data_IF_544099179406
#
_entry.id   IF_544099179406
#
_cell.length_a   1.000
_cell.length_b   1.000
_cell.length_c   1.000
_cell.angle_alpha   90.00
_cell.angle_beta   90.00
_cell.angle_gamma   90.00
#
_symmetry.space_group_name_H-M   'P 1'
#
loop_
_entity.id
_entity.type
_entity.pdbx_description
1 polymer ?
#
# COMPACT_ATOMS: atom_id res chain seq x y z
N UNK A 1 -14.79 -7.02 -64.09
CA UNK A 1 -15.23 -5.44 -63.21
C UNK A 1 -15.69 -5.92 -62.01
N UNK A 2 -15.96 -6.75 -61.46
CA UNK A 2 -16.60 -7.43 -60.23
C UNK A 2 -15.68 -8.05 -59.28
N UNK A 3 -14.62 -8.76 -59.66
CA UNK A 3 -13.33 -8.82 -58.91
C UNK A 3 -12.78 -8.14 -58.05
N UNK A 4 -12.91 -6.60 -58.49
CA UNK A 4 -11.91 -6.04 -57.93
C UNK A 4 -12.70 -4.68 -56.26
N UNK A 5 -14.06 -5.19 -56.34
CA UNK A 5 -14.85 -4.29 -55.34
C UNK A 5 -15.26 -5.41 -54.45
N UNK A 6 -15.19 -6.23 -54.19
CA UNK A 6 -14.72 -7.32 -53.30
C UNK A 6 -13.77 -7.17 -52.10
N UNK A 7 -12.66 -7.08 -52.73
CA UNK A 7 -11.77 -6.82 -52.40
C UNK A 7 -11.12 -5.47 -51.63
N UNK A 8 -11.97 -4.35 -51.74
CA UNK A 8 -11.94 -3.13 -51.01
C UNK A 8 -12.71 -3.32 -50.14
N UNK A 9 -13.90 -3.92 -49.82
CA UNK A 9 -14.62 -3.89 -48.75
C UNK A 9 -13.63 -4.57 -47.64
N UNK A 10 -13.20 -5.91 -47.84
CA UNK A 10 -12.89 -6.44 -46.75
C UNK A 10 -11.59 -6.00 -46.16
N UNK A 11 -10.90 -5.26 -46.92
CA UNK A 11 -9.54 -4.35 -46.62
C UNK A 11 -10.09 -3.36 -44.99
N UNK A 12 -11.01 -2.65 -46.12
CA UNK A 12 -11.72 -1.31 -45.28
C UNK A 12 -12.46 -2.24 -43.64
N UNK A 13 -12.92 -3.47 -43.65
CA UNK A 13 -13.41 -4.26 -42.90
C UNK A 13 -12.36 -4.42 -42.04
N UNK A 14 -11.25 -5.01 -42.33
CA UNK A 14 -9.94 -5.24 -41.00
C UNK A 14 -9.34 -4.29 -40.69
N UNK A 15 -9.30 -2.90 -41.38
CA UNK A 15 -8.46 -1.54 -40.78
C UNK A 15 -9.65 -1.30 -39.72
N UNK A 16 -11.20 -1.49 -39.59
CA UNK A 16 -11.86 -0.29 -38.84
C UNK A 16 -11.56 -1.38 -37.61
N UNK A 17 -11.61 -3.10 -37.87
CA UNK A 17 -11.85 -3.54 -36.62
C UNK A 17 -9.78 -3.74 -35.61
N UNK A 18 -9.21 -3.51 -36.60
CA UNK A 18 -7.73 -3.07 -35.79
C UNK A 18 -7.61 -1.78 -35.03
N UNK A 19 -8.27 -0.67 -35.69
CA UNK A 19 -8.32 0.18 -35.09
C UNK A 19 -9.21 0.63 -33.71
N UNK A 20 -10.21 -0.10 -33.42
CA UNK A 20 -11.05 -0.10 -32.18
C UNK A 20 -10.26 -0.69 -31.17
N UNK A 21 -9.45 -2.33 -31.42
CA UNK A 21 -8.23 -3.01 -30.15
C UNK A 21 -7.52 -2.26 -30.00
N UNK A 22 -7.32 -1.07 -30.67
CA UNK A 22 -5.63 -0.05 -30.23
C UNK A 22 -6.40 0.89 -29.28
N UNK A 23 -7.73 1.06 -29.51
CA UNK A 23 -8.41 2.39 -28.38
C UNK A 23 -8.69 1.94 -27.02
N UNK A 24 -9.17 0.31 -26.98
CA UNK A 24 -9.74 -0.25 -25.45
C UNK A 24 -8.06 -0.60 -24.89
N UNK A 25 -6.75 -0.59 -25.07
CA UNK A 25 -5.56 -0.59 -24.37
C UNK A 25 -5.28 0.53 -23.96
N UNK A 26 -5.59 1.61 -24.04
CA UNK A 26 -5.32 3.25 -23.34
C UNK A 26 -5.92 3.55 -22.57
N UNK A 27 -7.14 2.76 -22.40
CA UNK A 27 -8.27 3.15 -21.13
C UNK A 27 -7.94 2.77 -19.76
N UNK A 28 -6.91 2.05 -19.73
CA UNK A 28 -6.34 1.42 -18.24
C UNK A 28 -5.86 2.13 -17.47
N UNK A 29 -4.77 3.42 -18.02
CA UNK A 29 -4.12 3.92 -16.80
C UNK A 29 -4.87 5.02 -16.46
N UNK A 30 -5.16 4.48 -15.86
CA UNK A 30 -5.81 5.52 -14.46
C UNK A 30 -4.67 5.75 -13.83
N UNK A 31 -4.30 7.11 -14.01
CA UNK A 31 -3.88 8.08 -13.29
C UNK A 31 -4.37 8.03 -12.18
N UNK A 32 -3.25 7.43 -11.05
CA UNK A 32 -3.58 7.35 -9.78
C UNK A 32 -3.52 8.96 -9.23
N UNK A 33 -4.99 9.54 -9.27
CA UNK A 33 -5.05 10.82 -9.18
C UNK A 33 -4.31 10.77 -7.20
N UNK A 34 -3.77 11.60 -6.83
CA UNK A 34 -3.47 11.84 -5.28
C UNK A 34 -4.81 11.77 -4.85
N UNK A 35 -4.77 10.05 -4.08
CA UNK A 35 -5.69 9.76 -3.34
C UNK A 35 -5.86 10.73 -2.05
N UNK A 36 -7.40 10.41 -1.66
CA UNK A 36 -7.40 11.20 -0.87
C UNK A 36 -6.49 10.21 0.46
N UNK A 37 -6.39 11.10 1.39
CA UNK A 37 -4.87 11.45 2.37
C UNK A 37 -5.83 10.09 3.01
N UNK A 38 -5.14 8.82 3.28
CA UNK A 38 -5.51 7.56 4.36
C UNK A 38 -5.62 8.49 5.51
N UNK A 39 -6.40 8.31 6.28
CA UNK A 39 -6.49 8.19 7.55
C UNK A 39 -6.81 6.95 8.11
N UNK A 40 -5.74 6.07 9.20
CA UNK A 40 -5.67 5.25 9.40
C UNK A 40 -6.63 4.32 10.30
N UNK A 41 -7.46 5.20 11.05
CA UNK A 41 -8.90 4.93 11.70
C UNK A 41 -9.77 4.76 11.00
N UNK A 42 -10.26 4.95 10.09
CA UNK A 42 -11.21 5.13 9.07
C UNK A 42 -11.05 3.83 8.03
N UNK A 43 -10.07 3.38 8.02
CA UNK A 43 -9.64 2.23 6.91
C UNK A 43 -9.62 1.01 8.18
N UNK A 44 -8.88 0.87 8.86
CA UNK A 44 -8.74 -0.26 9.82
C UNK A 44 -9.43 0.26 11.53
N UNK A 45 -10.39 -0.77 11.30
CA UNK A 45 -11.11 -0.10 12.28
C UNK A 45 -10.44 -1.14 13.99
N UNK A 46 -11.11 -0.74 14.87
CA UNK A 46 -10.48 -1.21 15.70
C UNK A 46 -11.40 -2.83 16.57
N UNK A 47 -12.16 -3.38 15.54
CA UNK A 47 -12.78 -4.93 15.33
C UNK A 47 -11.74 -5.47 14.26
N UNK A 48 -11.04 -4.51 13.69
CA UNK A 48 -9.86 -5.54 12.87
C UNK A 48 -9.20 -5.78 13.49
N UNK A 49 -8.23 -4.86 14.25
CA UNK A 49 -7.45 -5.39 15.34
C UNK A 49 -7.46 -5.90 16.34
N UNK A 50 -8.67 -6.17 17.41
CA UNK A 50 -8.99 -6.77 18.27
C UNK A 50 -9.07 -8.58 17.61
N UNK A 51 -9.29 -8.98 16.02
CA UNK A 51 -9.37 -10.04 15.58
C UNK A 51 -8.44 -10.52 15.14
N UNK A 52 -6.84 -9.76 15.08
CA UNK A 52 -5.73 -9.81 14.77
C UNK A 52 -4.95 -10.07 15.97
N UNK A 53 -5.33 -9.11 17.44
CA UNK A 53 -4.73 -9.20 18.41
C UNK A 53 -4.96 -10.31 19.50
N UNK A 54 -6.14 -10.96 19.12
CA UNK A 54 -7.00 -12.19 20.01
C UNK A 54 -7.52 -11.25 21.51
N UNK A 55 -7.66 -10.26 21.48
CA UNK A 55 -7.84 -9.46 22.40
C UNK A 55 -9.14 -8.06 22.11
N UNK A 56 -9.29 -7.99 23.45
CA UNK A 56 -10.30 -6.31 23.28
C UNK A 56 -9.08 -4.98 23.27
N UNK A 57 -9.16 -4.23 22.38
CA UNK A 57 -7.70 -2.93 22.50
C UNK A 57 -8.81 -1.70 22.76
N UNK A 58 -7.61 -1.01 23.39
CA UNK A 58 -8.03 0.59 23.35
C UNK A 58 -8.39 1.06 22.41
N UNK A 59 -8.99 2.51 22.45
CA UNK A 59 -9.46 3.31 21.61
C UNK A 59 -8.34 3.47 20.86
N UNK A 60 -7.50 3.60 19.38
CA UNK A 60 -6.49 4.29 18.89
C UNK A 60 -6.23 5.17 19.52
N UNK A 61 -4.59 5.63 19.69
CA UNK A 61 -3.87 6.87 19.83
C UNK A 61 -3.38 7.46 18.94
N UNK A 62 -3.30 8.44 18.43
CA UNK A 62 -2.46 8.65 17.00
C UNK A 62 -2.72 10.03 16.87
N UNK A 63 -2.31 10.38 15.34
CA UNK A 63 -2.50 11.93 14.70
C UNK A 63 -2.25 11.59 13.32
N UNK A 64 -2.98 12.81 12.55
CA UNK A 64 -2.69 12.71 10.92
C UNK A 64 -1.53 14.11 11.06
N UNK A 65 -0.97 14.00 10.44
CA UNK A 65 0.03 15.73 10.49
C UNK A 65 -0.02 16.15 9.27
N UNK A 66 -0.37 17.54 8.47
CA UNK A 66 -0.13 18.05 7.61
C UNK A 66 0.85 18.54 7.06
N UNK A 67 2.18 18.17 6.68
CA UNK A 67 3.32 19.44 6.14
C UNK A 67 3.00 20.33 5.13
N UNK A 68 3.71 21.36 4.98
CA UNK A 68 4.02 22.35 4.19
C UNK A 68 4.28 22.45 2.73
N UNK A 69 4.68 21.30 2.49
CA UNK A 69 5.55 20.40 1.38
C UNK A 69 4.37 19.04 0.90
N UNK A 70 3.26 19.47 0.97
CA UNK A 70 2.17 18.10 0.63
C UNK A 70 2.61 16.92 1.63
N UNK A 71 3.31 16.94 2.44
CA UNK A 71 3.81 15.93 3.17
C UNK A 71 2.57 15.22 4.00
N UNK A 72 2.29 14.31 4.41
CA UNK A 72 0.96 13.58 4.71
C UNK A 72 1.25 12.25 5.52
N UNK A 73 1.14 12.50 6.76
CA UNK A 73 1.43 11.52 7.88
C UNK A 73 0.05 11.12 8.62
N UNK A 74 0.06 9.37 8.46
CA UNK A 74 -1.05 8.91 9.63
C UNK A 74 -0.34 7.99 10.43
N UNK A 75 0.06 8.67 11.27
CA UNK A 75 0.37 7.61 12.50
C UNK A 75 -0.22 7.29 13.78
N UNK A 76 -0.58 6.23 13.75
CA UNK A 76 -2.08 5.45 14.74
C UNK A 76 -1.07 4.09 15.61
N UNK A 77 -1.46 3.99 16.35
CA UNK A 77 -1.26 2.80 17.60
C UNK A 77 -2.53 2.01 18.29
N UNK A 78 -2.82 0.96 18.36
CA UNK A 78 -3.74 -0.20 18.65
C UNK A 78 -3.04 -0.26 20.11
N UNK A 79 -3.60 -0.86 21.49
CA UNK A 79 -3.20 -1.43 22.15
C UNK A 79 -4.07 -2.71 23.23
N UNK A 80 -3.19 -3.87 23.18
CA UNK A 80 -5.00 -4.81 24.41
C UNK A 80 -4.96 -3.70 25.25
N UNK A 81 -6.05 -4.05 25.99
CA UNK A 81 -6.93 -3.74 27.19
C UNK A 81 -6.03 -4.04 28.59
N UNK A 82 -5.66 -5.43 27.88
CA UNK A 82 -4.76 -6.26 29.01
C UNK A 82 -3.98 -6.91 28.28
N UNK A 83 -2.35 -6.64 28.85
CA UNK A 83 -1.50 -7.37 28.38
C UNK A 83 -0.60 -6.08 27.26
N UNK A 84 0.37 -6.78 26.76
CA UNK A 84 1.60 -5.97 25.98
C UNK A 84 1.73 -5.91 24.19
N UNK A 85 0.36 -6.39 23.86
CA UNK A 85 0.32 -6.80 22.48
C UNK A 85 -0.12 -5.47 21.59
N UNK A 86 -0.15 -4.81 20.42
CA UNK A 86 -0.26 -4.08 20.08
C UNK A 86 0.29 -3.68 18.42
N UNK A 87 -0.57 -2.82 17.84
CA UNK A 87 -0.36 -2.55 16.65
C UNK A 87 -0.23 -0.81 15.95
N UNK A 88 1.14 -0.64 15.52
CA UNK A 88 1.55 0.51 14.78
C UNK A 88 1.13 0.01 13.79
N UNK A 89 0.71 1.62 13.26
CA UNK A 89 1.01 1.93 12.02
C UNK A 89 1.51 3.32 11.45
N UNK A 90 1.96 3.70 10.43
CA UNK A 90 2.58 4.86 10.11
C UNK A 90 2.01 4.94 8.19
N UNK A 91 1.09 5.59 7.97
CA UNK A 91 1.31 5.45 6.00
C UNK A 91 1.69 7.34 6.44
N UNK A 92 3.23 7.52 5.22
CA UNK A 92 3.12 8.55 5.07
C UNK A 92 3.46 8.70 3.61
N UNK A 93 2.95 9.96 2.98
CA UNK A 93 2.84 10.21 1.63
C UNK A 93 3.71 11.50 1.59
N UNK A 94 5.28 11.65 0.55
CA UNK A 94 5.37 12.50 -0.25
C UNK A 94 4.75 12.99 -1.02
N UNK A 95 3.98 14.06 -0.47
CA UNK A 95 3.43 15.15 -1.13
C UNK A 95 4.20 15.82 -2.49
N UNK A 96 3.45 16.67 -3.36
CA UNK A 96 4.33 17.29 -4.93
C UNK A 96 5.48 18.34 -4.25
N UNK A 97 5.39 18.97 -3.13
CA UNK A 97 5.96 19.78 -2.46
C UNK A 97 7.61 18.71 -1.86
N UNK A 98 7.14 18.14 -1.23
CA UNK A 98 8.06 17.07 -0.69
C UNK A 98 9.69 16.23 -1.77
N UNK A 99 10.85 16.25 -1.84
CA UNK A 99 11.77 16.12 -2.32
C UNK A 99 11.56 14.65 -2.98
N UNK A 100 11.67 14.39 -4.25
CA UNK A 100 11.02 13.51 -5.40
C UNK A 100 11.72 12.46 -4.54
N UNK A 101 10.91 11.54 -4.52
CA UNK A 101 11.40 10.23 -3.89
C UNK A 101 11.70 10.13 -2.35
N UNK A 102 11.41 11.08 -1.40
CA UNK A 102 11.10 11.01 -0.16
C UNK A 102 11.02 9.31 0.47
N UNK A 103 9.72 9.11 0.20
CA UNK A 103 9.37 7.84 0.83
C UNK A 103 10.29 6.40 0.00
N UNK A 104 10.55 6.55 -1.05
CA UNK A 104 11.50 5.27 -2.14
C UNK A 104 12.47 5.58 -1.01
N UNK A 105 13.38 6.76 -0.82
CA UNK A 105 15.11 6.97 0.19
C UNK A 105 14.86 6.00 1.06
N UNK A 106 13.41 6.51 2.32
CA UNK A 106 13.36 5.88 3.40
C UNK A 106 13.21 4.70 3.28
N UNK A 107 12.05 4.11 2.63
CA UNK A 107 12.14 2.43 2.24
C UNK A 107 13.50 1.92 1.77
N UNK A 108 14.59 2.51 1.12
CA UNK A 108 15.59 2.35 0.39
C UNK A 108 16.59 2.21 1.94
N UNK A 109 16.40 2.80 2.95
CA UNK A 109 17.63 2.78 4.27
C UNK A 109 17.23 2.01 5.26
N UNK A 110 15.72 1.13 4.86
CA UNK A 110 14.83 0.26 6.02
C UNK A 110 15.32 -1.04 5.10
N UNK A 111 15.56 -2.25 6.20
CA UNK A 111 16.15 -2.00 7.71
C UNK A 111 17.71 -1.39 7.84
N UNK A 112 18.25 -1.27 8.97
CA UNK A 112 19.69 -0.56 9.33
C UNK A 112 19.88 -2.03 8.80
N UNK A 113 19.47 -3.23 9.17
CA UNK A 113 20.75 -4.40 9.13
C UNK A 113 19.43 -5.31 7.96
N UNK A 114 19.88 -4.92 6.86
CA UNK A 114 19.44 -6.04 5.70
C UNK A 114 19.43 -7.47 5.83
N UNK A 115 20.26 -8.08 6.71
CA UNK A 115 20.37 -9.55 6.80
C UNK A 115 19.20 -10.43 7.24
N UNK A 116 18.27 -9.58 8.15
CA UNK A 116 17.71 -9.85 9.23
C UNK A 116 15.96 -9.44 8.43
N UNK A 117 16.13 -8.88 6.61
CA UNK A 117 14.73 -8.73 6.29
C UNK A 117 14.91 -9.56 5.37
N UNK A 118 13.39 -9.78 5.37
CA UNK A 118 12.92 -10.83 4.33
C UNK A 118 12.01 -9.72 2.95
N UNK A 119 12.10 -10.17 1.72
CA UNK A 119 11.11 -9.28 0.72
C UNK A 119 10.16 -9.89 0.96
N UNK A 120 9.12 -9.31 0.57
CA UNK A 120 7.24 -9.96 0.73
C UNK A 120 6.84 -9.70 -0.50
N UNK A 121 6.66 -10.16 -1.54
CA UNK A 121 5.75 -10.26 -3.15
C UNK A 121 4.58 -10.32 -2.91
N UNK A 122 3.99 -9.53 -4.09
CA UNK A 122 2.58 -9.38 -4.37
C UNK A 122 2.18 -8.05 -3.66
N UNK A 123 3.03 -7.25 -2.74
CA UNK A 123 2.35 -6.04 -1.98
C UNK A 123 3.21 -4.65 -2.17
N UNK A 124 2.43 -3.55 -2.88
CA UNK A 124 2.75 -2.40 -3.40
C UNK A 124 3.46 -2.70 -4.46
N UNK A 125 4.39 -1.71 -4.66
CA UNK A 125 5.75 -2.00 -5.47
C UNK A 125 6.75 -3.01 -5.34
N UNK A 126 7.42 -2.70 -3.80
CA UNK A 126 8.03 -3.55 -2.87
C UNK A 126 7.69 -3.82 -1.68
N UNK A 127 7.73 -4.50 -0.67
CA UNK A 127 7.83 -4.90 0.41
C UNK A 127 8.59 -5.52 1.15
N UNK A 128 8.90 -5.47 2.72
CA UNK A 128 10.06 -5.88 3.02
C UNK A 128 9.38 -6.29 4.45
N UNK A 129 9.87 -7.47 5.31
CA UNK A 129 9.34 -7.91 6.29
C UNK A 129 10.64 -8.07 7.47
N UNK A 130 10.63 -7.26 8.74
CA UNK A 130 11.49 -6.98 9.76
C UNK A 130 10.73 -7.80 10.58
N UNK A 131 11.57 -8.99 11.12
CA UNK A 131 10.58 -9.73 12.61
C UNK A 131 11.25 -9.11 13.77
N UNK A 132 12.35 -8.19 13.55
CA UNK A 132 12.89 -7.61 14.51
C UNK A 132 13.45 -6.45 14.83
N UNK A 133 12.70 -5.65 14.24
CA UNK A 133 13.17 -3.70 14.04
C UNK A 133 12.89 -3.45 15.60
N UNK A 134 13.45 -2.64 15.91
CA UNK A 134 13.36 -1.83 17.26
C UNK A 134 12.45 -2.60 18.57
N UNK A 135 12.82 -4.15 18.22
CA UNK A 135 11.67 -4.58 19.37
C UNK A 135 10.10 -5.38 18.72
N UNK A 136 9.99 -4.79 17.86
CA UNK A 136 8.62 -4.98 16.86
C UNK A 136 9.04 -5.80 15.87
N UNK A 137 7.75 -6.78 15.45
CA UNK A 137 7.69 -7.21 13.72
C UNK A 137 6.98 -6.65 12.66
N UNK A 138 7.94 -6.00 11.90
CA UNK A 138 7.80 -4.61 11.21
C UNK A 138 7.40 -5.06 9.54
N UNK A 139 6.31 -4.66 8.74
CA UNK A 139 6.05 -4.84 7.76
C UNK A 139 6.17 -3.74 7.08
N UNK A 140 6.69 -3.03 6.06
CA UNK A 140 7.35 -1.91 5.04
C UNK A 140 6.43 -2.62 3.68
N UNK A 141 5.85 -1.35 3.46
CA UNK A 141 5.54 -0.96 1.99
C UNK A 141 5.43 0.06 1.27
N UNK A 142 6.16 -0.16 -0.05
CA UNK A 142 5.81 0.89 -0.76
C UNK A 142 5.21 1.46 -2.01
N UNK A 143 4.30 1.84 -2.04
CA UNK A 143 3.62 2.21 -3.17
C UNK A 143 3.42 3.76 -3.77
N UNK A 144 3.84 3.90 -5.01
CA UNK A 144 4.19 4.97 -5.26
C UNK A 144 5.45 5.99 -4.71
N UNK A 145 4.43 7.16 -4.10
CA UNK A 145 4.84 7.52 -3.24
C UNK A 145 4.32 7.67 -1.89
N UNK A 146 4.30 6.62 -1.55
CA UNK A 146 3.31 6.41 -0.47
C UNK A 146 4.43 4.84 0.09
N UNK A 147 4.63 5.41 1.62
CA UNK A 147 5.43 4.26 2.73
C UNK A 147 4.18 4.02 3.19
N UNK A 148 4.22 2.42 3.60
CA UNK A 148 2.96 2.23 4.98
C UNK A 148 3.76 1.49 5.40
N UNK A 149 4.10 1.46 6.95
CA UNK A 149 4.28 0.73 7.65
C UNK A 149 3.56 0.05 8.71
N UNK A 150 3.70 -1.18 9.38
CA UNK A 150 2.59 -1.65 10.16
C UNK A 150 3.79 -2.57 11.43
N UNK A 151 3.80 -2.10 12.42
CA UNK A 151 4.24 -3.09 13.19
C UNK A 151 3.28 -3.52 14.62
N UNK A 152 3.85 -4.77 14.64
CA UNK A 152 3.33 -5.87 15.68
C UNK A 152 4.40 -5.83 16.94
N UNK A 153 4.06 -5.58 18.09
CA UNK A 153 4.61 -5.90 19.56
C UNK A 153 3.79 -7.25 20.23
N UNK A 154 5.01 -7.68 21.18
CA UNK A 154 3.72 -8.86 22.12
C UNK A 154 3.26 -10.06 21.06
N UNK A 155 3.91 -10.21 20.01
CA UNK A 155 3.63 -11.57 19.09
C UNK A 155 4.85 -11.87 18.45
N UNK A 156 4.49 -13.32 18.61
CA UNK A 156 6.13 -14.27 17.64
C UNK A 156 5.72 -13.76 16.09
N UNK A 157 6.86 -13.29 15.40
CA UNK A 157 7.31 -13.08 14.15
C UNK A 157 6.13 -14.28 13.01
N UNK A 158 6.32 -15.27 13.42
CA UNK A 158 5.86 -15.86 12.59
C UNK A 158 4.07 -15.99 12.25
N UNK A 159 3.57 -15.38 13.46
CA UNK A 159 2.00 -15.51 13.48
C UNK A 159 1.61 -13.81 12.60
N UNK A 160 2.81 -13.60 12.72
CA UNK A 160 2.00 -11.54 12.17
C UNK A 160 2.36 -11.15 11.04
N UNK A 161 3.27 -11.82 10.24
CA UNK A 161 3.57 -11.46 8.87
C UNK A 161 1.95 -11.59 8.30
N UNK A 162 1.43 -12.61 8.02
CA UNK A 162 -0.18 -12.66 7.40
C UNK A 162 -0.97 -11.40 7.85
N UNK A 163 -1.47 -11.68 8.67
CA UNK A 163 -2.09 -10.43 9.53
C UNK A 163 -1.35 -8.94 9.36
N UNK A 164 -0.13 -8.66 9.22
CA UNK A 164 0.46 -7.31 8.44
C UNK A 164 -0.14 -7.18 6.89
N UNK A 165 0.11 -8.05 6.21
CA UNK A 165 -0.24 -8.34 4.86
C UNK A 165 -1.39 -8.26 4.69
N UNK A 166 -2.67 -8.74 5.63
CA UNK A 166 -3.77 -8.20 5.27
C UNK A 166 -4.22 -7.35 5.88
N UNK A 167 -3.77 -6.43 6.64
CA UNK A 167 -3.82 -4.89 7.06
C UNK A 167 -3.34 -3.86 5.83
N UNK A 168 -1.91 -4.78 5.61
CA UNK A 168 -1.60 -3.45 4.65
C UNK A 168 -2.15 -3.85 2.86
N UNK A 169 -3.17 -4.53 2.41
CA UNK A 169 -3.81 -4.92 1.79
C UNK A 169 -4.70 -4.05 1.48
N UNK A 170 -5.70 -4.09 3.04
CA UNK A 170 -7.10 -3.31 3.08
C UNK A 170 -6.48 -1.78 2.89
N UNK A 171 -5.53 -1.44 3.35
CA UNK A 171 -4.89 0.30 3.19
C UNK A 171 -4.61 0.62 1.78
N UNK A 172 -3.94 -0.43 1.27
CA UNK A 172 -3.77 -0.45 0.01
C UNK A 172 -5.00 -0.10 -1.34
N UNK A 173 -5.85 -0.90 -0.76
CA UNK A 173 -7.03 -0.90 -1.59
C UNK A 173 -8.10 0.15 -1.29
N UNK A 174 -7.69 0.88 -0.30
CA UNK A 174 -7.85 2.51 -0.02
C UNK A 174 -7.65 3.71 -0.76
N UNK A 175 -6.36 3.31 -1.44
CA UNK A 175 -5.12 4.44 -2.19
C UNK A 175 -6.35 4.63 -3.58
#
# INVERSE_FOLDING_TARGET
MLRLELHRENLMRRTIVGFAILIIICAGVRSVRAGDKIDVPKVITKSDVEKIVGAPVKDPKGRNKNGTDGYYESEWSYRSIEGNAGIYFDVLYAGQGAPAHLTRTMFSMLPADKSKSTPVDGLGDKAIFCPNETGMAMLHVLKGDILITIGFHGQAPKTVLDSEKSLATKILASL
#
